data_IF_997941709560
#
_entry.id   IF_997941709560
#
_cell.length_a   1.000
_cell.length_b   1.000
_cell.length_c   1.000
_cell.angle_alpha   90.00
_cell.angle_beta   90.00
_cell.angle_gamma   90.00
#
_symmetry.space_group_name_H-M   'P 1'
#
loop_
_entity.id
_entity.type
_entity.pdbx_description
1 polymer ?
#
# COMPACT_ATOMS: atom_id res chain seq x y z
N UNK A 1 -50.67 80.36 6.64
CA UNK A 1 -49.35 80.41 5.34
C UNK A 1 -49.07 78.98 5.84
N UNK A 2 -49.20 78.14 4.72
CA UNK A 2 -48.79 76.26 4.80
C UNK A 2 -47.74 76.41 3.73
N UNK A 3 -46.55 76.03 3.94
CA UNK A 3 -45.50 76.06 3.66
C UNK A 3 -45.59 74.25 2.89
N UNK A 4 -45.74 73.75 1.27
CA UNK A 4 -46.21 73.08 0.84
C UNK A 4 -44.18 72.62 -0.13
N UNK A 5 -43.98 71.65 0.56
CA UNK A 5 -42.73 71.18 0.52
C UNK A 5 -42.45 70.88 -0.93
N UNK A 6 -41.21 71.76 -1.91
CA UNK A 6 -41.73 71.38 -3.28
C UNK A 6 -40.80 70.05 -3.65
N UNK A 7 -41.64 69.34 -4.00
CA UNK A 7 -40.81 67.42 -4.37
C UNK A 7 -39.66 67.63 -5.42
N UNK A 8 -38.78 67.43 -4.93
CA UNK A 8 -37.49 67.56 -5.60
C UNK A 8 -37.34 66.60 -6.95
N UNK A 9 -37.83 66.31 -7.72
CA UNK A 9 -37.79 65.80 -8.91
C UNK A 9 -36.01 65.46 -9.02
N UNK A 10 -35.75 64.12 -9.13
CA UNK A 10 -35.17 63.26 -9.05
C UNK A 10 -34.24 63.37 -10.57
N UNK A 11 -32.94 63.75 -11.25
CA UNK A 11 -32.97 63.47 -12.24
C UNK A 11 -33.31 62.15 -13.27
N UNK A 12 -33.75 61.95 -14.40
CA UNK A 12 -33.60 60.86 -14.72
C UNK A 12 -32.30 59.82 -15.15
N UNK A 13 -32.53 58.55 -15.66
CA UNK A 13 -31.89 57.90 -15.75
C UNK A 13 -30.69 57.89 -16.84
N UNK A 14 -29.13 58.64 -16.57
CA UNK A 14 -28.19 59.05 -17.81
C UNK A 14 -27.50 57.89 -18.42
N UNK A 15 -26.45 58.17 -19.20
CA UNK A 15 -26.15 56.95 -19.44
C UNK A 15 -24.67 56.93 -19.19
N UNK A 16 -24.37 58.08 -18.17
CA UNK A 16 -23.36 58.16 -17.30
C UNK A 16 -23.52 57.12 -16.25
N UNK A 17 -24.85 57.11 -15.11
CA UNK A 17 -25.06 56.67 -14.30
C UNK A 17 -25.00 54.85 -14.71
N UNK A 18 -25.04 54.74 -16.05
CA UNK A 18 -25.38 53.23 -16.63
C UNK A 18 -24.19 52.84 -16.50
N UNK A 19 -22.89 53.59 -16.78
CA UNK A 19 -21.81 53.17 -16.66
C UNK A 19 -21.28 52.81 -15.71
N UNK A 20 -21.67 53.73 -14.68
CA UNK A 20 -20.85 53.82 -13.45
C UNK A 20 -21.70 52.37 -13.04
N UNK A 21 -22.90 52.30 -13.04
CA UNK A 21 -23.49 50.73 -12.03
C UNK A 21 -22.61 49.67 -12.43
N UNK A 22 -22.81 49.44 -14.31
CA UNK A 22 -22.25 48.71 -14.88
C UNK A 22 -20.46 48.25 -14.62
N UNK A 23 -19.97 49.38 -14.43
CA UNK A 23 -18.38 49.50 -13.49
C UNK A 23 -17.98 49.10 -12.08
N UNK A 24 -19.36 49.38 -11.81
CA UNK A 24 -19.37 48.96 -9.84
C UNK A 24 -20.08 47.26 -9.86
N UNK A 25 -20.87 47.06 -10.44
CA UNK A 25 -21.38 45.57 -10.86
C UNK A 25 -20.19 45.03 -11.37
N UNK A 26 -19.63 45.49 -12.25
CA UNK A 26 -18.25 44.26 -13.03
C UNK A 26 -17.21 44.14 -11.51
N UNK A 27 -16.99 44.87 -11.10
CA UNK A 27 -16.12 45.25 -9.99
C UNK A 27 -16.55 44.47 -8.62
N UNK A 28 -17.64 44.70 -8.36
CA UNK A 28 -18.30 43.35 -6.99
C UNK A 28 -18.64 42.18 -7.53
N UNK A 29 -19.02 41.77 -8.63
CA UNK A 29 -18.75 40.41 -9.55
C UNK A 29 -17.33 40.03 -9.58
N UNK A 30 -16.67 40.86 -9.92
CA UNK A 30 -14.94 39.68 -9.63
C UNK A 30 -14.75 39.99 -8.53
N UNK A 31 -14.83 40.94 -7.36
CA UNK A 31 -14.02 40.10 -6.27
C UNK A 31 -14.75 39.25 -5.44
N UNK A 32 -16.14 39.13 -5.53
CA UNK A 32 -16.75 38.41 -5.07
C UNK A 32 -16.51 37.11 -5.74
N UNK A 33 -16.62 36.75 -7.30
CA UNK A 33 -15.94 35.56 -7.74
C UNK A 33 -14.52 34.70 -7.40
N UNK A 34 -14.00 36.40 -7.34
CA UNK A 34 -12.28 36.01 -6.93
C UNK A 34 -11.65 35.04 -5.19
N UNK A 35 -12.74 35.49 -4.60
CA UNK A 35 -12.97 35.53 -2.99
C UNK A 35 -13.75 33.84 -2.52
N UNK A 36 -14.87 33.55 -3.47
CA UNK A 36 -15.62 32.54 -3.31
C UNK A 36 -14.71 31.21 -4.06
N UNK A 37 -13.69 31.42 -5.87
CA UNK A 37 -12.99 30.63 -6.10
C UNK A 37 -11.83 30.14 -5.08
N UNK A 38 -11.50 31.09 -4.03
CA UNK A 38 -10.05 31.14 -3.72
C UNK A 38 -9.92 29.18 -3.21
N UNK A 39 -10.77 28.97 -3.01
CA UNK A 39 -10.29 27.14 -2.37
C UNK A 39 -10.23 26.22 -3.64
N UNK A 40 -10.29 26.50 -4.53
CA UNK A 40 -10.28 25.85 -6.24
C UNK A 40 -8.93 26.01 -6.19
N UNK A 41 -8.32 27.03 -5.65
CA UNK A 41 -6.66 26.82 -5.94
C UNK A 41 -5.78 24.85 -5.50
N UNK A 42 -5.70 24.84 -6.75
CA UNK A 42 -5.19 23.46 -7.01
C UNK A 42 -4.11 22.72 -5.41
N UNK A 43 -4.58 22.13 -4.42
CA UNK A 43 -3.73 22.13 -3.31
C UNK A 43 -3.31 20.44 -3.80
N UNK A 44 -2.51 20.45 -4.85
CA UNK A 44 -1.60 19.04 -5.46
C UNK A 44 -0.21 18.80 -5.36
N UNK A 45 0.19 18.13 -5.27
CA UNK A 45 1.39 17.65 -5.91
C UNK A 45 2.21 17.13 -6.80
N UNK A 46 2.49 18.02 -7.52
CA UNK A 46 3.11 17.98 -9.21
C UNK A 46 4.72 17.14 -9.08
N UNK A 47 5.02 16.57 -8.20
CA UNK A 47 6.07 16.00 -7.96
C UNK A 47 5.59 14.34 -8.40
N UNK A 48 7.27 14.00 -8.34
CA UNK A 48 7.34 12.61 -8.82
C UNK A 48 7.88 11.53 -7.58
N UNK A 49 7.74 9.95 -7.90
CA UNK A 49 8.36 9.16 -6.78
C UNK A 49 9.79 9.44 -6.56
N UNK A 50 10.16 10.10 -5.50
CA UNK A 50 11.38 10.01 -4.66
C UNK A 50 11.53 12.09 -4.37
N UNK A 51 10.43 12.36 -5.01
CA UNK A 51 10.96 14.17 -4.07
C UNK A 51 10.07 14.40 -2.79
N UNK A 52 10.85 15.68 -2.81
CA UNK A 52 10.39 15.93 -1.20
C UNK A 52 8.84 17.22 -0.86
N UNK A 53 8.29 16.35 -0.49
CA UNK A 53 6.62 17.30 0.00
C UNK A 53 6.84 18.61 0.70
N UNK A 54 7.07 19.66 -0.32
CA UNK A 54 7.18 21.23 0.21
C UNK A 54 6.40 21.87 0.85
N UNK A 55 5.00 21.19 1.37
CA UNK A 55 3.93 21.30 2.10
C UNK A 55 3.29 19.81 2.39
N UNK A 56 2.39 19.95 3.43
CA UNK A 56 1.27 18.98 4.48
C UNK A 56 0.76 18.85 2.70
N UNK A 57 0.75 17.60 2.17
CA UNK A 57 -0.46 17.28 1.29
C UNK A 57 -1.81 16.47 1.79
N UNK A 58 -2.92 16.75 1.92
CA UNK A 58 -4.43 16.46 2.32
C UNK A 58 -5.25 16.07 1.46
N UNK A 59 -5.78 14.62 1.91
CA UNK A 59 -6.89 14.00 0.90
C UNK A 59 -8.04 14.88 1.07
N UNK A 60 -8.43 15.45 -0.18
CA UNK A 60 -10.01 15.95 -0.43
C UNK A 60 -10.90 15.27 -0.59
N UNK A 61 -10.79 13.76 -0.63
CA UNK A 61 -11.98 13.20 0.00
C UNK A 61 -11.58 11.80 0.43
N UNK A 62 -12.72 11.21 1.24
CA UNK A 62 -12.34 9.45 1.32
C UNK A 62 -12.48 8.78 0.68
N UNK A 63 -11.62 7.82 0.42
CA UNK A 63 -11.51 6.49 -0.66
C UNK A 63 -11.25 5.68 -0.16
N UNK A 64 -11.52 4.44 -0.78
CA UNK A 64 -10.89 2.83 -0.09
C UNK A 64 -10.15 2.60 -1.51
N UNK A 65 -8.47 2.50 -1.53
CA UNK A 65 -8.17 1.75 -2.59
C UNK A 65 -7.16 0.97 -3.13
N UNK A 66 -7.50 0.10 -3.59
CA UNK A 66 -6.82 -1.58 -3.78
C UNK A 66 -5.58 -1.03 -4.14
N UNK A 67 -4.48 -1.16 -3.50
CA UNK A 67 -2.82 -0.92 -4.04
C UNK A 67 -2.98 -2.51 -4.67
N UNK A 68 -2.87 -2.41 -6.32
CA UNK A 68 -2.24 -3.83 -6.81
C UNK A 68 -1.01 -3.70 -6.77
N UNK A 69 0.03 -2.57 -6.58
CA UNK A 69 1.48 -2.42 -6.42
C UNK A 69 1.68 -3.39 -5.41
N UNK A 70 1.16 -2.88 -3.95
CA UNK A 70 1.76 -3.50 -2.74
C UNK A 70 1.00 -4.97 -2.73
N UNK A 71 -0.17 -5.33 -3.22
CA UNK A 71 -0.66 -6.66 -3.72
C UNK A 71 0.18 -7.68 -4.37
N UNK A 72 0.49 -7.33 -5.32
CA UNK A 72 1.62 -8.00 -6.01
C UNK A 72 3.38 -8.17 -4.96
N UNK A 73 3.84 -7.17 -4.66
CA UNK A 73 4.72 -6.92 -3.77
C UNK A 73 4.80 -8.33 -2.72
N UNK A 74 2.96 -8.03 -1.90
CA UNK A 74 3.17 -9.34 -0.90
C UNK A 74 2.94 -10.92 -1.35
N UNK A 75 2.27 -10.92 -2.52
CA UNK A 75 2.20 -12.02 -3.73
C UNK A 75 4.02 -12.77 -3.88
N UNK A 76 4.60 -11.88 -4.30
CA UNK A 76 5.58 -11.79 -4.80
C UNK A 76 6.68 -13.07 -3.79
N UNK A 77 6.40 -12.14 -2.63
CA UNK A 77 7.04 -12.31 -1.23
C UNK A 77 6.76 -13.71 -0.82
N UNK A 78 5.58 -14.24 -0.88
CA UNK A 78 4.43 -14.80 -0.55
C UNK A 78 5.19 -16.22 -1.61
N UNK A 79 5.27 -15.92 -3.00
CA UNK A 79 5.86 -17.16 -3.85
C UNK A 79 7.46 -17.21 -2.90
N UNK A 80 8.57 -16.58 -2.75
CA UNK A 80 9.15 -16.62 -3.00
C UNK A 80 9.79 -17.35 -1.31
N UNK A 81 8.87 -17.09 0.04
CA UNK A 81 8.88 -18.15 0.98
C UNK A 81 8.16 -19.25 0.80
N UNK A 82 7.71 -19.76 -0.25
CA UNK A 82 7.04 -20.72 -0.20
C UNK A 82 8.49 -22.33 -0.60
N UNK A 83 8.29 -23.29 0.79
CA UNK A 83 9.32 -24.18 0.21
C UNK A 83 9.27 -24.92 -1.33
N UNK A 84 10.56 -25.32 -1.51
CA UNK A 84 10.32 -26.39 -2.86
C UNK A 84 9.64 -27.63 -2.25
N UNK A 85 8.62 -28.18 -2.83
CA UNK A 85 7.96 -29.30 -3.07
C UNK A 85 9.13 -30.82 -3.44
N UNK A 86 8.79 -32.03 -2.68
CA UNK A 86 9.12 -32.87 -3.16
C UNK A 86 7.89 -34.10 -3.22
N UNK A 87 8.95 -35.43 -3.97
CA UNK A 87 7.78 -37.17 -4.19
C UNK A 87 8.17 -37.58 -3.38
N UNK A 88 8.53 -37.61 -2.17
CA UNK A 88 8.52 -38.55 -1.13
C UNK A 88 7.37 -38.96 -0.50
N UNK A 89 7.03 -40.06 -0.35
CA UNK A 89 6.21 -40.80 0.34
C UNK A 89 6.86 -41.90 1.36
N UNK A 90 5.94 -42.39 2.47
CA UNK A 90 6.49 -43.53 3.25
C UNK A 90 6.39 -44.69 2.05
N UNK A 91 5.71 -44.79 1.01
CA UNK A 91 5.99 -46.10 0.11
C UNK A 91 7.16 -46.02 -0.27
N UNK A 92 7.12 -44.96 -1.18
CA UNK A 92 8.37 -44.83 -2.07
C UNK A 92 9.67 -44.92 -1.04
N UNK A 93 10.19 -44.48 -0.28
CA UNK A 93 10.49 -44.72 1.43
C UNK A 93 10.98 -46.02 1.60
N UNK A 94 9.96 -46.99 1.70
CA UNK A 94 9.76 -48.72 1.67
C UNK A 94 9.99 -49.21 0.62
N UNK A 95 9.46 -49.20 -0.82
CA UNK A 95 10.26 -49.75 -2.03
C UNK A 95 11.53 -49.21 -2.15
N UNK A 96 12.05 -47.98 -1.85
CA UNK A 96 13.56 -47.90 -1.82
C UNK A 96 14.53 -48.41 -0.60
N UNK A 97 14.12 -48.63 0.29
CA UNK A 97 14.56 -49.57 1.23
C UNK A 97 14.67 -51.02 0.97
N UNK A 98 13.52 -51.53 0.47
CA UNK A 98 13.57 -53.19 -0.04
C UNK A 98 14.44 -53.01 -0.95
N UNK A 99 14.69 -52.09 -2.14
CA UNK A 99 15.67 -52.49 -3.27
C UNK A 99 16.75 -52.25 -3.35
N UNK A 100 17.46 -51.77 -2.06
CA UNK A 100 18.72 -51.09 -1.34
C UNK A 100 19.13 -52.44 -0.37
N UNK A 101 18.48 -52.94 0.55
CA UNK A 101 18.42 -54.23 1.51
C UNK A 101 18.98 -55.29 -0.14
N UNK A 102 17.82 -55.62 -0.98
CA UNK A 102 18.46 -56.71 -1.61
C UNK A 102 19.45 -56.57 -2.56
N UNK A 103 19.94 -55.36 -2.69
CA UNK A 103 21.71 -55.23 -3.51
C UNK A 103 22.36 -54.78 -2.95
N UNK A 104 22.42 -54.34 -1.04
CA UNK A 104 23.50 -54.72 -0.44
C UNK A 104 23.56 -56.33 0.00
N UNK A 105 22.36 -57.54 -0.19
CA UNK A 105 22.75 -58.68 0.09
C UNK A 105 23.42 -58.91 -1.28
N UNK A 106 23.15 -58.65 -2.61
CA UNK A 106 24.08 -59.53 -3.19
C UNK A 106 25.24 -58.77 -3.36
N UNK A 107 25.50 -57.55 -2.85
CA UNK A 107 26.77 -56.90 -3.03
C UNK A 107 27.75 -57.39 -1.88
N UNK A 108 27.33 -57.79 -0.92
CA UNK A 108 28.35 -58.77 0.10
C UNK A 108 28.22 -59.74 0.21
N UNK A 109 27.61 -60.87 -0.94
CA UNK A 109 27.82 -62.74 -1.04
C UNK A 109 28.84 -62.97 -1.15
N UNK A 110 30.00 -62.35 -2.04
CA UNK A 110 31.03 -62.89 -2.31
C UNK A 110 31.86 -62.72 -0.68
N UNK A 111 31.76 -61.69 -0.05
CA UNK A 111 32.24 -61.31 1.19
C UNK A 111 31.68 -62.38 2.73
N UNK A 112 30.47 -62.28 2.35
CA UNK A 112 30.24 -63.51 3.61
C UNK A 112 30.75 -64.50 2.84
N UNK A 113 30.51 -65.19 1.65
CA UNK A 113 31.04 -66.65 1.27
C UNK A 113 32.60 -66.89 2.06
N UNK A 114 33.29 -65.48 1.76
CA UNK A 114 34.75 -66.03 2.23
C UNK A 114 34.98 -65.68 3.45
N UNK A 115 33.86 -65.10 4.48
CA UNK A 115 33.71 -65.47 6.29
C UNK A 115 33.25 -66.11 6.41
N UNK A 116 32.43 -67.16 5.71
CA UNK A 116 31.31 -68.43 5.76
C UNK A 116 32.33 -69.58 5.66
N UNK A 117 33.46 -69.71 4.62
CA UNK A 117 34.02 -70.64 5.07
C UNK A 117 35.23 -71.26 5.99
N UNK A 118 35.36 -72.42 5.79
CA UNK A 118 36.48 -73.47 6.86
C UNK A 118 38.03 -73.10 6.90
N UNK A 119 38.05 -72.30 5.82
CA UNK A 119 39.53 -72.19 5.15
C UNK A 119 40.35 -71.91 5.93
N UNK A 120 41.67 -71.71 5.71
CA UNK A 120 42.66 -71.63 6.51
C UNK A 120 42.64 -69.63 5.95
N UNK A 121 43.50 -69.07 7.52
CA UNK A 121 43.46 -67.65 7.53
C UNK A 121 43.60 -67.03 5.79
N UNK A 122 44.74 -67.66 5.61
CA UNK A 122 45.18 -67.15 4.00
C UNK A 122 44.44 -66.95 2.93
N UNK A 123 43.80 -68.22 2.90
CA UNK A 123 42.97 -68.50 2.01
C UNK A 123 41.36 -67.67 2.17
N UNK A 124 41.03 -67.37 3.24
CA UNK A 124 40.04 -66.50 3.42
C UNK A 124 40.62 -64.62 3.01
N UNK A 125 42.02 -64.45 3.44
CA UNK A 125 42.45 -62.88 3.09
C UNK A 125 42.50 -62.70 1.47
N UNK A 126 42.58 -63.85 0.80
CA UNK A 126 43.34 -63.73 -0.48
C UNK A 126 41.56 -63.85 -0.66
N UNK A 127 40.64 -64.31 -0.49
CA UNK A 127 39.36 -63.95 -1.13
C UNK A 127 38.72 -62.94 -0.90
N UNK A 128 38.55 -62.20 0.14
CA UNK A 128 38.18 -60.67 0.75
C UNK A 128 38.57 -60.14 -0.15
N UNK A 129 40.10 -60.08 -0.50
CA UNK A 129 40.69 -58.69 -1.47
C UNK A 129 39.89 -59.06 -2.74
N UNK A 130 39.96 -60.27 -3.13
CA UNK A 130 39.41 -60.70 -4.49
C UNK A 130 37.97 -60.36 -4.95
N UNK A 131 37.30 -60.69 -3.83
CA UNK A 131 35.79 -59.93 -3.27
C UNK A 131 35.27 -58.49 -3.35
N UNK A 132 36.44 -57.71 -3.27
CA UNK A 132 36.62 -56.02 -3.33
C UNK A 132 37.49 -55.42 -3.80
N UNK A 133 37.78 -55.68 -4.95
CA UNK A 133 39.20 -54.92 -5.34
C UNK A 133 38.82 -53.27 -6.01
N UNK A 134 38.36 -52.29 -4.95
CA UNK A 134 38.21 -51.27 -5.09
C UNK A 134 37.98 -50.42 -3.58
N UNK A 135 38.43 -51.63 -2.77
CA UNK A 135 38.63 -50.41 -1.09
C UNK A 135 39.59 -50.16 -1.08
N UNK A 136 40.19 -49.17 -0.17
CA UNK A 136 41.22 -48.51 -0.23
C UNK A 136 41.99 -49.09 0.89
N UNK A 137 43.40 -49.08 1.07
CA UNK A 137 44.28 -50.14 1.82
C UNK A 137 43.80 -49.91 3.36
N UNK A 138 43.63 -48.97 3.78
CA UNK A 138 43.79 -48.86 5.15
C UNK A 138 42.32 -49.77 5.44
N UNK A 139 40.79 -49.36 5.04
CA UNK A 139 39.34 -49.94 4.86
C UNK A 139 39.86 -51.82 4.46
N UNK A 140 40.29 -51.81 4.04
CA UNK A 140 41.32 -53.56 3.19
C UNK A 140 41.39 -54.00 4.57
N UNK A 141 42.54 -53.55 5.40
CA UNK A 141 43.15 -53.97 6.33
C UNK A 141 42.07 -54.27 7.57
N UNK A 142 41.39 -52.99 7.84
CA UNK A 142 40.32 -53.37 8.51
C UNK A 142 39.39 -54.89 8.27
N UNK A 143 38.88 -54.69 7.59
CA UNK A 143 37.94 -55.82 6.50
C UNK A 143 38.83 -57.28 7.17
N UNK A 144 39.67 -56.93 6.78
CA UNK A 144 40.83 -58.26 7.03
C UNK A 144 40.68 -58.69 8.22
N UNK A 145 40.92 -57.94 8.76
CA UNK A 145 41.15 -58.05 10.85
C UNK A 145 40.38 -58.81 11.44
N UNK A 146 39.51 -58.51 10.78
CA UNK A 146 37.50 -59.09 11.54
C UNK A 146 37.80 -60.31 11.44
N UNK A 147 36.77 -60.87 12.65
CA UNK A 147 36.59 -62.33 12.82
C UNK A 147 35.18 -62.53 12.18
N UNK A 148 35.21 -64.09 11.54
CA UNK A 148 33.63 -64.27 11.47
C UNK A 148 32.18 -63.54 12.23
N UNK A 149 32.39 -63.90 13.62
CA UNK A 149 31.53 -63.45 14.61
C UNK A 149 31.48 -61.63 14.17
N UNK A 150 32.61 -60.80 14.55
CA UNK A 150 32.76 -59.29 14.22
C UNK A 150 31.93 -59.11 12.75
N UNK A 151 32.61 -59.80 11.53
CA UNK A 151 31.80 -59.30 10.18
C UNK A 151 30.38 -59.81 10.32
N UNK A 152 29.74 -60.72 11.11
CA UNK A 152 28.36 -60.81 11.43
C UNK A 152 27.91 -59.72 12.10
N UNK A 153 28.28 -59.40 12.78
CA UNK A 153 28.05 -58.33 13.56
C UNK A 153 27.73 -56.93 13.19
N UNK A 154 28.76 -56.42 12.12
CA UNK A 154 28.85 -55.50 11.50
C UNK A 154 27.96 -55.55 10.11
N UNK A 155 27.86 -56.57 9.61
CA UNK A 155 26.80 -56.85 8.83
C UNK A 155 25.59 -56.70 8.43
N UNK A 156 24.77 -56.86 10.23
CA UNK A 156 23.64 -57.06 10.73
C UNK A 156 23.51 -55.35 11.18
N UNK A 157 24.69 -54.30 11.17
CA UNK A 157 24.30 -53.27 11.94
C UNK A 157 24.38 -52.45 10.70
N UNK A 158 25.33 -52.96 9.82
CA UNK A 158 25.02 -52.15 7.92
C UNK A 158 23.72 -51.78 7.54
N UNK A 159 22.98 -53.65 7.64
CA UNK A 159 21.68 -53.69 7.15
C UNK A 159 20.65 -52.94 7.50
N UNK A 160 20.51 -52.63 8.93
CA UNK A 160 19.95 -52.09 10.10
C UNK A 160 19.76 -50.64 9.62
N UNK A 161 21.05 -50.13 9.46
CA UNK A 161 21.79 -48.28 8.94
C UNK A 161 20.77 -48.47 7.97
N UNK A 162 21.50 -48.91 6.71
CA UNK A 162 20.97 -49.19 5.52
C UNK A 162 19.31 -48.51 5.16
N UNK A 163 18.54 -49.89 5.59
CA UNK A 163 16.91 -49.68 5.97
C UNK A 163 16.75 -48.69 6.50
N UNK A 164 16.93 -48.49 7.64
CA UNK A 164 16.71 -46.71 8.32
C UNK A 164 16.73 -45.78 7.71
N UNK A 165 18.07 -45.61 6.92
CA UNK A 165 18.43 -44.38 6.80
C UNK A 165 17.70 -44.25 5.20
N UNK A 166 17.13 -45.46 4.39
CA UNK A 166 16.30 -45.92 3.04
C UNK A 166 15.35 -45.31 3.35
N UNK A 167 14.30 -45.43 4.52
CA UNK A 167 13.03 -45.42 4.99
C UNK A 167 12.89 -43.67 4.89
N UNK A 168 13.94 -43.31 5.35
CA UNK A 168 13.67 -41.81 5.75
C UNK A 168 13.77 -41.25 4.61
N UNK A 169 12.94 -39.82 4.42
CA UNK A 169 12.99 -38.96 3.52
C UNK A 169 14.62 -38.59 3.46
N UNK A 170 15.52 -39.12 1.84
CA UNK A 170 16.50 -38.51 1.17
C UNK A 170 16.50 -37.93 0.24
N UNK A 171 16.74 -36.12 0.13
CA UNK A 171 16.58 -35.43 -1.08
C UNK A 171 17.52 -35.64 -1.97
N UNK A 172 17.34 -35.59 -3.08
CA UNK A 172 18.72 -35.39 -3.92
C UNK A 172 19.63 -34.38 -3.96
N UNK A 173 19.48 -33.63 -3.29
CA UNK A 173 20.15 -32.08 -2.45
C UNK A 173 20.88 -32.78 -1.32
N UNK A 174 20.73 -33.52 -0.59
CA UNK A 174 21.02 -33.67 0.49
C UNK A 174 22.19 -35.42 0.39
N UNK A 175 21.96 -35.94 -0.64
CA UNK A 175 22.58 -36.89 -0.62
C UNK A 175 23.73 -37.66 -0.09
N UNK A 176 24.55 -36.36 -0.65
CA UNK A 176 26.26 -36.31 -0.37
C UNK A 176 26.37 -36.29 1.46
N UNK A 177 25.62 -35.72 2.26
CA UNK A 177 25.46 -35.51 3.30
C UNK A 177 24.58 -36.57 4.29
N UNK A 178 23.67 -36.67 4.27
CA UNK A 178 22.94 -38.15 4.16
C UNK A 178 23.63 -39.64 4.29
N UNK A 179 24.85 -39.71 2.85
CA UNK A 179 25.80 -40.39 2.81
C UNK A 179 27.35 -40.40 3.93
N UNK A 180 27.74 -39.11 3.59
CA UNK A 180 28.59 -38.73 4.85
C UNK A 180 27.96 -38.86 6.45
N UNK A 181 27.26 -38.63 6.73
CA UNK A 181 26.38 -39.44 8.26
C UNK A 181 26.11 -40.87 8.42
N UNK A 182 26.31 -41.75 7.54
CA UNK A 182 26.16 -43.07 7.32
C UNK A 182 27.11 -44.25 8.84
N UNK A 183 28.59 -43.50 8.76
CA UNK A 183 29.20 -43.77 9.65
C UNK A 183 28.86 -43.62 11.14
N UNK A 184 28.11 -42.69 11.58
CA UNK A 184 27.82 -41.47 12.67
C UNK A 184 26.50 -42.63 13.01
N UNK A 185 25.78 -43.57 11.90
CA UNK A 185 24.53 -43.67 12.87
C UNK A 185 24.85 -45.12 13.19
N UNK A 186 25.90 -45.83 12.96
CA UNK A 186 26.68 -47.27 13.57
C UNK A 186 26.45 -47.19 14.68
N UNK A 187 26.39 -48.29 15.09
CA UNK A 187 27.07 -48.29 17.06
C UNK A 187 27.99 -47.94 17.21
N UNK A 188 28.35 -47.21 18.52
CA UNK A 188 29.41 -46.88 19.44
C UNK A 188 30.16 -48.13 19.44
N UNK A 189 29.56 -49.01 19.49
CA UNK A 189 30.94 -50.60 19.81
C UNK A 189 31.76 -50.68 18.77
N UNK A 190 31.67 -50.50 17.79
CA UNK A 190 32.41 -50.32 16.66
C UNK A 190 33.59 -49.45 16.76
N UNK A 191 34.57 -49.59 16.42
CA UNK A 191 35.56 -48.80 16.36
C UNK A 191 35.50 -47.34 14.98
N UNK A 192 36.74 -46.19 15.25
CA UNK A 192 36.37 -45.71 13.98
C UNK A 192 36.62 -45.90 12.77
N UNK A 193 37.92 -46.58 12.31
CA UNK A 193 38.06 -47.33 11.42
C UNK A 193 37.05 -48.41 10.57
N UNK A 194 36.43 -49.40 11.59
CA UNK A 194 35.41 -50.49 11.09
C UNK A 194 33.99 -49.05 10.23
N UNK A 195 33.60 -48.32 11.11
CA UNK A 195 32.68 -47.28 10.68
C UNK A 195 32.90 -46.88 9.67
N UNK A 196 34.32 -46.25 9.16
CA UNK A 196 34.66 -45.65 7.61
C UNK A 196 34.01 -46.63 6.90
N UNK A 197 34.82 -48.06 7.56
CA UNK A 197 34.82 -49.59 6.34
C UNK A 197 33.05 -49.41 5.68
N UNK A 198 32.21 -49.38 6.78
CA UNK A 198 30.88 -49.59 6.85
C UNK A 198 30.25 -48.39 5.83
N UNK A 199 30.56 -47.26 6.18
CA UNK A 199 30.38 -45.99 5.31
C UNK A 199 30.30 -45.72 4.06
N UNK A 200 31.89 -46.79 4.12
CA UNK A 200 32.26 -46.79 2.47
C UNK A 200 31.62 -47.69 1.42
N UNK A 201 30.91 -48.84 2.06
CA UNK A 201 30.41 -49.95 1.86
C UNK A 201 28.97 -49.40 1.65
N UNK A 202 28.41 -48.41 2.35
CA UNK A 202 27.36 -48.17 2.59
C UNK A 202 26.59 -47.02 1.37
N UNK A 203 27.54 -46.42 1.35
CA UNK A 203 27.79 -44.64 0.74
C UNK A 203 27.08 -45.35 -0.99
N UNK A 204 27.52 -46.02 -1.59
CA UNK A 204 26.81 -46.09 -2.81
C UNK A 204 25.73 -46.96 -2.96
N UNK A 205 25.01 -47.44 -1.81
CA UNK A 205 23.79 -48.34 -1.94
C UNK A 205 22.64 -47.11 -1.52
N UNK A 206 23.17 -45.99 -0.49
CA UNK A 206 22.11 -44.62 -0.37
C UNK A 206 21.87 -44.39 -1.42
N UNK A 207 20.66 -44.07 -1.93
CA UNK A 207 20.03 -43.64 -2.91
C UNK A 207 19.39 -42.38 -2.69
N UNK A 208 18.86 -41.33 -3.44
CA UNK A 208 17.58 -40.40 -3.22
C UNK A 208 16.63 -41.04 -3.21
N UNK A 209 15.34 -40.52 -2.38
CA UNK A 209 13.87 -41.23 -2.63
C UNK A 209 13.21 -40.11 -2.18
N UNK A 210 13.28 -38.64 -2.65
CA UNK A 210 13.01 -38.18 -2.63
C UNK A 210 13.15 -36.87 -3.79
N UNK A 211 12.78 -36.42 -4.75
CA UNK A 211 13.24 -36.05 -5.69
C UNK A 211 12.28 -34.70 -5.63
N UNK A 212 12.62 -33.48 -6.42
CA UNK A 212 12.37 -31.87 -6.54
C UNK A 212 11.36 -32.65 -7.31
N UNK A 213 9.88 -31.83 -7.14
CA UNK A 213 8.89 -32.14 -7.93
C UNK A 213 8.33 -30.40 -8.68
N UNK A 214 8.71 -29.79 -9.72
CA UNK A 214 8.80 -28.45 -9.92
C UNK A 214 7.47 -28.21 -10.16
N UNK A 215 6.50 -29.37 -10.64
CA UNK A 215 4.84 -28.64 -10.75
C UNK A 215 3.94 -28.61 -9.56
N UNK A 216 4.46 -29.49 -8.37
CA UNK A 216 3.41 -29.27 -7.40
C UNK A 216 4.38 -28.05 -6.79
N UNK A 217 5.58 -27.54 -6.63
CA UNK A 217 6.39 -26.36 -6.45
C UNK A 217 5.39 -25.43 -6.79
N UNK A 218 5.51 -24.93 -8.03
CA UNK A 218 4.52 -23.77 -8.88
C UNK A 218 3.25 -24.22 -8.34
N UNK A 219 2.43 -24.86 -8.32
CA UNK A 219 1.23 -25.34 -7.81
C UNK A 219 0.85 -24.57 -6.05
N UNK A 220 1.85 -24.93 -5.17
CA UNK A 220 1.78 -24.29 -4.04
C UNK A 220 2.47 -22.93 -3.79
N UNK A 221 3.31 -22.27 -4.61
CA UNK A 221 3.58 -20.97 -4.95
C UNK A 221 2.60 -19.89 -5.46
N UNK A 222 1.58 -20.62 -6.52
CA UNK A 222 0.55 -20.29 -7.04
C UNK A 222 -0.43 -19.71 -5.78
N UNK A 223 -0.56 -21.33 -5.22
CA UNK A 223 -2.01 -20.89 -3.88
C UNK A 223 -1.26 -19.90 -2.90
N UNK A 224 -0.07 -19.92 -2.81
CA UNK A 224 0.17 -19.31 -1.30
C UNK A 224 0.02 -17.63 -1.93
N UNK A 225 0.59 -17.12 -3.47
CA UNK A 225 0.10 -16.37 -4.15
C UNK A 225 -1.22 -15.51 -3.68
N UNK A 226 -2.25 -16.65 -3.94
CA UNK A 226 -3.65 -15.98 -3.84
C UNK A 226 -4.30 -16.45 -2.64
N UNK A 227 -3.62 -16.47 -1.59
CA UNK A 227 -3.88 -16.93 -0.35
C UNK A 227 -3.63 -15.07 -0.04
N UNK A 228 -3.03 -14.87 -0.55
CA UNK A 228 -2.60 -13.28 -0.23
C UNK A 228 -3.38 -12.04 -0.09
N UNK A 229 -4.23 -11.51 1.31
CA UNK A 229 -4.99 -10.74 1.04
C UNK A 229 -4.88 -9.69 0.19
N UNK A 230 -5.93 -8.80 -0.41
CA UNK A 230 -5.59 -7.99 -0.96
C UNK A 230 -5.33 -6.30 0.07
N UNK A 231 -4.17 -5.95 -0.67
CA UNK A 231 -3.71 -4.25 0.11
C UNK A 231 -4.60 -3.40 -0.01
N UNK A 232 -5.64 -2.89 0.92
CA UNK A 232 -6.38 -1.74 0.87
C UNK A 232 -5.65 -0.26 1.61
N UNK A 233 -6.08 1.13 1.02
CA UNK A 233 -5.91 1.99 1.85
C UNK A 233 -7.20 2.63 1.83
N UNK A 234 -7.06 2.62 3.44
CA UNK A 234 -8.44 3.32 3.67
C UNK A 234 -7.93 5.37 3.77
N UNK A 235 -8.32 5.64 2.92
CA UNK A 235 -7.99 7.33 3.12
C UNK A 235 -9.01 8.27 3.69
N UNK A 236 -9.02 8.99 4.73
CA UNK A 236 -9.91 10.00 5.46
C UNK A 236 -9.76 11.59 4.38
N UNK A 237 -11.17 12.04 4.28
CA UNK A 237 -10.92 13.47 3.85
C UNK A 237 -10.59 14.28 4.80
N UNK A 238 -9.28 15.13 4.29
CA UNK A 238 -8.52 15.97 5.29
C UNK A 238 -6.88 15.16 6.09
N UNK A 239 -7.35 13.93 5.92
CA UNK A 239 -5.77 13.15 6.22
C UNK A 239 -5.00 13.63 6.16
N UNK A 240 -3.94 13.44 6.23
CA UNK A 240 -1.94 13.93 5.63
C UNK A 240 -2.11 12.49 5.11
N UNK A 241 -2.22 12.72 3.38
CA UNK A 241 -1.09 11.83 2.54
C UNK A 241 0.32 11.55 2.86
N UNK A 242 0.67 13.05 2.74
CA UNK A 242 2.22 13.13 2.60
C UNK A 242 2.67 14.56 3.61
N UNK A 243 3.29 14.59 4.54
CA UNK A 243 3.90 15.60 5.48
C UNK A 243 4.75 16.46 5.02
N UNK A 244 5.00 17.66 4.71
CA UNK A 244 6.23 18.45 4.69
C UNK A 244 7.48 17.94 4.77
N UNK A 245 8.50 18.08 4.31
CA UNK A 245 9.94 17.23 4.32
C UNK A 245 9.77 16.18 4.11
N UNK A 246 8.49 15.19 4.07
CA UNK A 246 8.23 13.59 3.81
C UNK A 246 9.00 13.34 2.00
N UNK A 247 9.97 12.55 2.26
CA UNK A 247 10.19 11.44 0.58
C UNK A 247 9.06 11.08 0.19
N UNK A 248 8.83 11.61 -1.17
CA UNK A 248 6.98 10.71 -1.49
C UNK A 248 7.70 9.14 -1.98
N UNK A 249 7.32 7.75 -1.23
CA UNK A 249 7.37 6.63 -2.22
C UNK A 249 6.45 6.30 -3.02
N UNK A 250 6.80 4.67 -3.36
CA UNK A 250 5.74 4.22 -4.80
C UNK A 250 4.32 4.24 -3.98
N UNK A 251 4.08 4.04 -2.88
CA UNK A 251 2.92 3.52 -2.15
C UNK A 251 1.99 4.77 -1.79
N UNK A 252 3.00 5.74 -1.39
CA UNK A 252 2.10 7.02 -1.25
C UNK A 252 2.43 7.93 -2.62
N UNK A 253 2.30 7.82 -3.48
CA UNK A 253 2.94 8.32 -5.12
C UNK A 253 1.51 7.74 -5.73
N UNK A 254 1.18 6.28 -5.55
CA UNK A 254 -0.28 5.34 -5.92
C UNK A 254 -1.32 6.48 -5.08
N UNK A 255 -1.29 6.17 -3.60
CA UNK A 255 -2.54 7.25 -3.30
C UNK A 255 -2.70 8.72 -3.73
N UNK A 256 -1.68 9.55 -4.25
CA UNK A 256 -1.85 11.35 -4.70
C UNK A 256 -1.95 10.97 -5.94
N UNK A 257 -1.93 9.45 -7.01
CA UNK A 257 -2.47 9.59 -8.28
C UNK A 257 -3.87 8.68 -7.74
N UNK A 258 -4.76 8.08 -7.30
CA UNK A 258 -5.79 7.96 -6.92
C UNK A 258 -6.75 9.23 -6.35
N UNK A 259 -5.91 10.00 -5.93
CA UNK A 259 -6.54 10.90 -5.05
C UNK A 259 -6.53 12.37 -6.43
N UNK A 260 -6.15 12.03 -7.29
CA UNK A 260 -5.58 13.29 -8.36
C UNK A 260 -5.21 14.42 -8.60
N UNK A 261 -4.25 13.88 -7.16
CA UNK A 261 -3.46 15.12 -6.28
C UNK A 261 -2.05 15.28 -7.77
N UNK A 262 -1.89 14.79 -8.32
CA UNK A 262 -0.62 15.18 -9.19
C UNK A 262 -0.69 15.89 -10.32
N UNK A 263 -2.19 16.07 -11.05
CA UNK A 263 -2.57 16.63 -12.08
C UNK A 263 -3.51 17.47 -11.44
N UNK A 264 -3.52 19.11 -10.72
CA UNK A 264 -4.68 19.31 -10.22
C UNK A 264 -5.34 20.45 -10.85
N UNK A 265 -6.29 19.85 -11.79
CA UNK A 265 -6.76 20.92 -12.93
C UNK A 265 -7.29 22.20 -12.17
N UNK A 266 -7.68 23.09 -12.91
CA UNK A 266 -8.92 24.29 -12.04
C UNK A 266 -10.23 23.62 -12.31
N UNK A 267 -11.08 23.64 -11.68
CA UNK A 267 -11.98 23.42 -11.67
C UNK A 267 -13.33 24.51 -12.63
N UNK A 268 -13.35 24.74 -13.57
CA UNK A 268 -13.75 25.30 -14.37
C UNK A 268 -15.22 25.60 -14.19
N UNK A 269 -15.96 24.62 -14.26
CA UNK A 269 -17.22 24.36 -14.03
C UNK A 269 -17.34 24.96 -12.53
N UNK A 270 -16.35 24.35 -11.39
CA UNK A 270 -17.28 25.27 -10.13
C UNK A 270 -17.12 26.43 -10.03
N UNK A 271 -15.44 27.25 -10.72
CA UNK A 271 -15.79 28.37 -10.93
C UNK A 271 -16.67 29.49 -11.99
N UNK A 272 -17.08 28.82 -12.67
CA UNK A 272 -18.47 29.29 -13.73
C UNK A 272 -19.42 29.02 -12.74
N UNK A 273 -19.81 28.29 -12.09
CA UNK A 273 -20.74 28.35 -10.69
C UNK A 273 -20.89 29.66 -10.06
N UNK A 274 -19.76 29.98 -9.17
CA UNK A 274 -19.27 31.24 -8.37
C UNK A 274 -19.97 32.37 -9.19
N UNK A 275 -19.13 32.42 -10.53
CA UNK A 275 -19.21 33.64 -11.13
C UNK A 275 -20.90 33.78 -11.42
N UNK A 276 -21.71 32.90 -11.93
CA UNK A 276 -22.89 32.59 -11.62
C UNK A 276 -23.82 33.29 -10.34
N UNK A 277 -23.38 32.90 -9.38
CA UNK A 277 -24.43 33.30 -8.34
C UNK A 277 -23.17 34.56 -8.32
N UNK A 278 -22.44 35.11 -8.05
CA UNK A 278 -21.79 36.38 -8.01
C UNK A 278 -22.46 37.42 -9.18
N UNK A 279 -23.10 37.04 -10.32
CA UNK A 279 -23.73 37.91 -11.26
C UNK A 279 -25.29 37.62 -10.76
N UNK A 280 -25.90 36.94 -9.98
CA UNK A 280 -27.23 36.94 -9.48
C UNK A 280 -27.40 38.01 -8.50
N UNK A 281 -26.61 37.80 -7.27
CA UNK A 281 -26.39 38.34 -6.54
C UNK A 281 -26.38 40.04 -6.61
N UNK A 282 -25.04 40.46 -7.31
CA UNK A 282 -25.08 41.64 -7.63
C UNK A 282 -25.89 42.42 -8.37
N UNK A 283 -26.72 41.69 -9.48
CA UNK A 283 -27.90 42.01 -10.45
C UNK A 283 -28.91 41.87 -9.18
N UNK A 284 -29.33 41.12 -8.26
CA UNK A 284 -30.41 41.17 -7.29
C UNK A 284 -30.17 42.81 -6.66
N UNK A 285 -28.73 42.83 -5.87
CA UNK A 285 -28.42 44.20 -5.05
C UNK A 285 -28.98 45.72 -6.00
N UNK A 286 -28.18 45.42 -6.93
CA UNK A 286 -27.92 46.60 -7.68
C UNK A 286 -29.82 46.91 -8.77
N UNK A 287 -30.35 46.07 -8.89
CA UNK A 287 -31.37 46.35 -9.48
C UNK A 287 -32.25 46.40 -8.25
N UNK A 288 -32.34 46.45 -7.08
CA UNK A 288 -33.08 46.99 -6.04
C UNK A 288 -32.59 48.23 -6.01
N UNK A 289 -31.56 48.84 -5.56
CA UNK A 289 -31.03 49.95 -5.68
C UNK A 289 -31.72 50.39 -6.88
N UNK A 290 -31.46 50.10 -8.01
CA UNK A 290 -32.14 50.94 -9.20
C UNK A 290 -33.51 51.32 -8.77
N UNK A 291 -34.59 50.58 -8.70
CA UNK A 291 -35.88 50.36 -8.46
C UNK A 291 -36.53 50.61 -7.51
N UNK A 292 -35.89 50.74 -6.25
CA UNK A 292 -36.61 51.69 -4.76
C UNK A 292 -35.45 52.76 -4.11
N UNK A 293 -34.34 52.84 -4.90
CA UNK A 293 -33.33 53.52 -4.15
C UNK A 293 -32.23 54.49 -5.46
N UNK A 294 -33.34 55.21 -6.37
CA UNK A 294 -33.28 55.69 -7.04
C UNK A 294 -32.30 58.03 -6.53
N UNK A 295 -31.77 57.48 -5.25
CA UNK A 295 -30.79 58.33 -4.85
C UNK A 295 -29.38 58.33 -4.80
N UNK A 296 -29.43 56.94 -4.61
CA UNK A 296 -27.73 56.37 -3.99
C UNK A 296 -27.17 56.28 -5.40
N UNK A 297 -27.57 55.62 -6.24
CA UNK A 297 -27.21 55.43 -8.16
C UNK A 297 -26.41 56.86 -8.48
N UNK A 298 -27.20 58.30 -7.99
CA UNK A 298 -26.47 59.43 -8.78
C UNK A 298 -25.28 59.33 -7.49
N UNK A 299 -24.67 58.83 -6.69
CA UNK A 299 -24.05 58.91 -5.49
C UNK A 299 -22.79 58.17 -5.82
N UNK A 300 -21.83 58.42 -6.69
CA UNK A 300 -20.53 56.86 -6.50
C UNK A 300 -19.84 56.75 -5.13
N UNK A 301 -19.65 57.03 -4.22
CA UNK A 301 -19.20 56.83 -2.90
C UNK A 301 -20.36 55.69 -2.64
N UNK A 302 -21.66 56.18 -2.50
CA UNK A 302 -22.63 55.26 -1.68
C UNK A 302 -22.47 53.56 -2.19
N UNK A 303 -22.29 54.09 -4.12
CA UNK A 303 -22.46 52.53 -4.83
C UNK A 303 -20.66 51.86 -4.00
N UNK A 304 -20.04 52.44 -4.40
CA UNK A 304 -18.58 51.98 -3.80
C UNK A 304 -18.31 51.46 -2.60
N UNK A 305 -19.02 52.33 -1.77
CA UNK A 305 -19.06 52.02 -0.01
C UNK A 305 -19.95 50.56 0.18
N UNK A 306 -21.02 50.22 -0.50
CA UNK A 306 -21.89 49.30 -0.18
C UNK A 306 -21.06 47.79 -1.10
N UNK A 307 -20.41 48.55 -2.33
CA UNK A 307 -19.46 47.21 -2.67
C UNK A 307 -17.98 46.77 -1.69
N UNK A 308 -17.91 47.75 -1.16
CA UNK A 308 -16.43 47.52 -0.25
C UNK A 308 -17.10 46.94 0.64
N UNK A 309 -18.02 46.58 1.85
CA UNK A 309 -18.80 46.59 2.90
C UNK A 309 -19.31 45.04 2.31
N UNK A 310 -19.82 44.72 1.51
CA UNK A 310 -20.10 43.28 0.87
C UNK A 310 -18.95 42.69 0.67
N UNK A 311 -18.51 43.05 -0.20
CA UNK A 311 -16.67 42.73 -0.63
C UNK A 311 -16.10 42.04 0.48
N UNK A 312 -15.40 42.87 1.49
CA UNK A 312 -15.21 43.12 2.59
C UNK A 312 -15.57 41.36 3.91
N UNK A 313 -17.16 42.13 3.89
CA UNK A 313 -17.68 40.96 4.79
C UNK A 313 -17.75 39.70 4.40
N UNK A 314 -17.78 38.78 2.95
CA UNK A 314 -17.61 38.28 1.81
C UNK A 314 -16.22 37.38 2.61
N UNK A 315 -15.37 38.52 2.11
CA UNK A 315 -13.85 38.09 2.90
C UNK A 315 -13.82 37.64 3.87
N UNK A 316 -14.28 37.81 5.05
CA UNK A 316 -14.29 37.94 6.33
C UNK A 316 -15.00 36.36 6.57
N UNK A 317 -16.16 36.18 6.03
CA UNK A 317 -17.28 34.91 6.03
C UNK A 317 -16.18 33.88 5.73
N UNK A 318 -15.47 33.96 4.54
CA UNK A 318 -14.59 33.27 4.06
C UNK A 318 -13.58 32.57 4.77
N UNK A 319 -12.82 33.59 5.35
CA UNK A 319 -11.40 33.03 6.28
C UNK A 319 -12.14 32.27 7.16
N UNK A 320 -12.68 32.53 7.81
CA UNK A 320 -13.67 31.98 8.81
C UNK A 320 -14.40 31.04 8.92
N UNK A 321 -14.72 30.54 7.38
CA UNK A 321 -16.33 29.67 6.95
C UNK A 321 -15.38 28.30 7.32
N UNK A 322 -14.13 27.66 6.44
CA UNK A 322 -13.50 26.32 7.04
C UNK A 322 -12.66 26.49 8.19
N UNK A 323 -13.48 26.78 9.64
CA UNK A 323 -13.21 26.62 10.53
C UNK A 323 -14.48 26.57 11.52
N UNK A 324 -15.35 25.13 11.80
CA UNK A 324 -15.78 24.84 13.13
C UNK A 324 -17.09 26.03 13.69
N UNK A 325 -15.93 27.11 14.66
CA UNK A 325 -16.80 27.90 15.63
C UNK A 325 -16.29 29.44 15.00
N UNK A 326 -15.56 29.79 14.12
CA UNK A 326 -14.52 31.06 14.16
C UNK A 326 -15.75 31.74 12.97
N UNK A 327 -16.85 31.37 12.21
CA UNK A 327 -18.07 32.13 11.94
C UNK A 327 -18.55 32.93 12.57
N UNK A 328 -19.29 32.22 13.84
CA UNK A 328 -19.94 32.59 14.84
C UNK A 328 -19.52 33.48 15.56
N UNK A 329 -17.95 33.89 15.65
CA UNK A 329 -17.85 35.47 16.32
C UNK A 329 -17.53 36.19 15.94
N UNK A 330 -18.05 36.50 14.17
CA UNK A 330 -17.93 37.48 13.27
C UNK A 330 -19.03 38.50 13.45
N UNK A 331 -18.86 39.56 13.97
CA UNK A 331 -19.55 40.62 14.43
C UNK A 331 -20.66 41.02 13.14
N UNK A 332 -21.35 39.99 12.71
CA UNK A 332 -21.97 40.53 11.24
C UNK A 332 -23.00 41.41 11.29
N UNK A 333 -23.82 41.08 12.11
CA UNK A 333 -24.90 42.62 12.61
C UNK A 333 -24.15 43.84 12.72
N UNK A 334 -22.82 44.14 12.84
CA UNK A 334 -22.26 45.32 12.87
C UNK A 334 -22.05 45.56 11.27
N UNK A 335 -22.08 44.47 10.51
CA UNK A 335 -21.76 44.94 8.92
C UNK A 335 -23.26 45.80 8.50
N UNK A 336 -24.72 45.16 9.26
CA UNK A 336 -26.01 45.30 8.63
C UNK A 336 -26.12 47.05 9.43
N UNK A 337 -25.48 47.09 10.80
CA UNK A 337 -26.02 48.38 11.61
C UNK A 337 -25.18 49.50 10.49
N UNK A 338 -24.05 49.26 10.28
CA UNK A 338 -22.92 50.22 9.33
C UNK A 338 -23.52 50.78 8.23
N UNK A 339 -24.16 49.48 7.59
CA UNK A 339 -24.75 49.96 5.86
C UNK A 339 -26.39 50.52 6.57
N UNK A 340 -26.94 50.78 7.53
CA UNK A 340 -28.19 51.00 7.93
C UNK A 340 -27.71 52.86 8.34
N UNK A 341 -26.72 52.84 9.27
CA UNK A 341 -26.25 53.89 9.26
C UNK A 341 -25.66 54.94 8.23
N UNK A 342 -24.70 54.15 7.31
CA UNK A 342 -24.30 54.92 6.35
C UNK A 342 -24.93 55.27 5.13
N UNK A 343 -25.88 54.58 4.47
CA UNK A 343 -26.82 54.31 3.74
C UNK A 343 -28.67 54.82 3.71
N UNK A 344 -28.92 53.30 4.17
CA UNK A 344 -29.90 53.42 4.82
C UNK A 344 -30.92 52.00 5.23
N UNK A 345 -31.75 51.77 6.23
CA UNK A 345 -32.39 50.68 6.44
C UNK A 345 -32.41 49.32 5.89
N UNK A 346 -32.85 49.91 3.98
CA UNK A 346 -33.72 48.95 2.93
C UNK A 346 -32.60 48.50 2.53
N UNK A 347 -31.53 49.77 2.03
CA UNK A 347 -30.40 49.20 1.77
C UNK A 347 -29.34 48.10 2.55
N UNK A 348 -29.15 47.94 3.60
CA UNK A 348 -28.85 47.38 4.69
C UNK A 348 -29.33 45.77 4.80
N UNK A 349 -30.91 45.96 5.11
CA UNK A 349 -31.73 44.53 5.07
C UNK A 349 -31.09 44.09 2.97
N UNK A 350 -31.00 44.64 2.27
CA UNK A 350 -31.09 43.40 0.99
C UNK A 350 -29.39 43.20 1.11
N UNK A 351 -28.89 44.00 1.79
CA UNK A 351 -27.26 43.69 1.66
C UNK A 351 -27.04 42.42 2.56
N UNK A 352 -27.47 42.33 3.71
CA UNK A 352 -27.64 41.23 4.41
C UNK A 352 -28.12 40.00 4.25
N UNK A 353 -29.41 40.22 3.41
CA UNK A 353 -29.61 38.96 3.06
C UNK A 353 -28.83 38.25 1.65
N UNK A 354 -28.27 39.01 0.77
CA UNK A 354 -26.96 38.96 0.11
C UNK A 354 -25.89 37.80 1.01
N UNK A 355 -25.67 38.48 1.85
CA UNK A 355 -24.51 37.92 2.73
C UNK A 355 -25.29 36.92 3.43
N UNK A 356 -26.06 36.76 3.80
CA UNK A 356 -27.07 35.56 4.35
C UNK A 356 -27.08 33.81 3.30
N UNK A 357 -26.94 34.31 2.16
CA UNK A 357 -26.85 33.35 0.89
C UNK A 357 -25.75 33.18 0.81
N UNK A 358 -24.48 34.34 0.64
CA UNK A 358 -23.27 33.82 0.79
C UNK A 358 -22.72 33.14 1.76
N UNK A 359 -23.20 33.12 3.02
CA UNK A 359 -22.56 32.16 4.00
C UNK A 359 -22.71 30.89 3.89
N UNK A 360 -24.39 31.13 3.71
CA UNK A 360 -24.79 29.86 3.09
C UNK A 360 -24.21 28.97 2.51
N UNK A 361 -23.57 29.88 1.37
CA UNK A 361 -23.05 28.77 -0.10
C UNK A 361 -21.83 28.55 0.78
N UNK A 362 -20.89 29.58 1.48
CA UNK A 362 -19.50 29.38 1.99
C UNK A 362 -19.14 27.99 2.75
N UNK A 363 -20.07 27.67 3.53
CA UNK A 363 -20.04 26.76 4.35
C UNK A 363 -21.09 25.16 4.03
N UNK A 364 -22.36 25.74 2.51
CA UNK A 364 -22.82 24.42 1.79
C UNK A 364 -23.69 23.96 3.04
N UNK A 365 -23.95 24.86 4.33
CA UNK A 365 -25.06 24.81 5.63
C UNK A 365 -26.02 25.93 5.40
N UNK A 366 -27.34 25.56 5.92
CA UNK A 366 -28.09 26.96 5.98
C UNK A 366 -28.18 27.74 7.58
N UNK A 367 -27.47 26.66 8.53
CA UNK A 367 -27.20 27.30 9.71
C UNK A 367 -26.71 28.88 9.47
N UNK A 368 -25.71 29.02 8.95
CA UNK A 368 -25.11 30.23 8.60
C UNK A 368 -25.63 31.22 8.00
N UNK A 369 -26.07 30.83 7.46
CA UNK A 369 -27.37 31.63 6.15
C UNK A 369 -28.61 32.21 7.30
N UNK A 370 -28.55 31.49 8.02
CA UNK A 370 -29.99 31.98 8.98
C UNK A 370 -29.10 32.95 9.88
N UNK A 371 -28.35 33.06 10.22
CA UNK A 371 -27.28 33.59 11.20
C UNK A 371 -27.00 35.06 11.17
N UNK A 372 -26.88 34.90 9.67
CA UNK A 372 -26.50 36.49 9.36
C UNK A 372 -27.43 37.47 8.80
#
# INVERSE_FOLDING_TARGET
MMFVPRRRRLPGFTRRDAVRLALAGSLMVAGLTVILSIDILPTGFPGQVGDIAGRDVRAPRSIDILSEEQTEARRAEARLRTPPQYDYSADTGFSSAERQSAAFDAAMEPVDAAFASMSSEAVRRAALAEAVPGLPPDELSTLLDLTPAEWTSMRSEMARVLETAQRAEVRDTQLNEARAALGARLAVRFSPAERDLAQLILGPLLVANSTYDQARTEAAMQAAAAAVPEVRFNIIKGEIVVREGQRVDAAVFEQLRELGLLDPQPDLAKTGGWALTSVLLVALLLGWVWRFRPELWHRANSLVLLGLVVVLATFALKVTGDRSVLPYFMPVAAVGLLLAVLLDSGTALVAMAVLGVVAGAITGTSELAAYV
#
